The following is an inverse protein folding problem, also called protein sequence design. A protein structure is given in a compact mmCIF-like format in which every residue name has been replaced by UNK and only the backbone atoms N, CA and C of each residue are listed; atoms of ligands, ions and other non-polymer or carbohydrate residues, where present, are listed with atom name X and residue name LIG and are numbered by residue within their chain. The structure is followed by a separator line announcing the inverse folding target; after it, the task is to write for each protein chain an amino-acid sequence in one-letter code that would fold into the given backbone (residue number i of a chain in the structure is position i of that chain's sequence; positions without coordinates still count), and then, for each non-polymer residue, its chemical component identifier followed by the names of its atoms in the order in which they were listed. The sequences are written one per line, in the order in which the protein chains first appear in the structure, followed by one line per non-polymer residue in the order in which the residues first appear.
data_IF_904997929783
#
_entry.id   IF_904997929783
#
_cell.length_a   1.000
_cell.length_b   1.000
_cell.length_c   1.000
_cell.angle_alpha   90.00
_cell.angle_beta   90.00
_cell.angle_gamma   90.00
#
_symmetry.space_group_name_H-M   'P 1'
#
loop_
_entity.id
_entity.type
_entity.pdbx_description
1 polymer ?
#
# COMPACT_ATOMS: atom_id res chain seq x y z
N UNK A 1 22.56 -1.00 1.80
CA UNK A 1 22.07 -0.49 0.37
C UNK A 1 20.67 -0.68 0.68
N UNK A 2 19.71 -0.09 1.82
CA UNK A 2 18.36 0.05 1.64
C UNK A 2 17.37 0.89 1.80
N UNK A 3 17.89 2.23 0.50
CA UNK A 3 16.97 3.12 1.04
C UNK A 3 16.22 3.04 -0.59
N UNK A 4 16.92 2.19 -1.91
CA UNK A 4 16.34 2.24 -2.97
C UNK A 4 14.71 1.00 -2.86
N UNK A 5 15.23 -0.07 -2.38
CA UNK A 5 14.30 -1.11 -2.26
C UNK A 5 12.75 -0.86 -1.84
N UNK A 6 12.82 -0.03 -0.69
CA UNK A 6 11.43 0.50 -0.27
C UNK A 6 10.62 1.68 -0.79
N UNK A 7 12.01 2.50 -1.54
CA UNK A 7 11.05 3.35 -2.58
C UNK A 7 10.38 2.85 -3.88
N UNK A 8 11.53 1.85 -4.63
CA UNK A 8 10.91 1.21 -5.42
C UNK A 8 9.69 0.64 -5.47
N UNK A 9 9.38 -0.12 -4.15
CA UNK A 9 8.07 -0.59 -3.67
C UNK A 9 7.02 0.52 -3.68
N UNK A 10 7.58 1.60 -2.81
CA UNK A 10 6.42 2.40 -2.51
C UNK A 10 6.14 3.35 -3.86
N UNK A 11 6.62 3.11 -4.96
CA UNK A 11 6.60 3.86 -6.39
C UNK A 11 5.73 3.01 -7.47
N UNK A 12 5.99 1.62 -7.39
CA UNK A 12 5.02 0.82 -7.86
C UNK A 12 3.97 0.20 -7.66
N UNK A 13 3.28 0.38 -5.78
CA UNK A 13 2.47 0.57 -5.73
C UNK A 13 1.41 1.56 -5.47
N UNK A 14 2.15 3.16 -5.49
CA UNK A 14 1.41 4.41 -6.30
C UNK A 14 1.33 4.23 -8.01
N UNK A 15 1.85 3.95 -8.34
CA UNK A 15 1.47 3.59 -9.74
C UNK A 15 0.88 2.98 -9.77
N UNK A 16 0.66 1.39 -9.53
CA UNK A 16 -0.53 0.69 -9.51
C UNK A 16 -1.61 1.54 -9.15
N UNK A 17 -1.72 1.60 -8.20
CA UNK A 17 -3.16 2.73 -7.48
C UNK A 17 -3.52 3.68 -8.03
N UNK A 18 -3.03 3.84 -8.67
CA UNK A 18 -3.13 5.39 -9.82
C UNK A 18 -4.37 5.70 -10.23
N UNK A 19 -5.20 4.65 -10.63
CA UNK A 19 -6.43 4.86 -11.26
C UNK A 19 -7.99 4.81 -10.16
N UNK A 20 -7.38 4.30 -8.92
CA UNK A 20 -8.09 4.07 -7.77
C UNK A 20 -7.84 5.76 -6.99
N UNK A 21 -6.74 6.20 -7.04
CA UNK A 21 -6.22 7.94 -6.21
C UNK A 21 -7.08 8.99 -6.71
N UNK A 22 -7.62 9.74 -6.63
CA UNK A 22 -8.20 10.78 -6.77
C UNK A 22 -7.25 11.95 -7.44
N UNK A 23 -6.99 12.81 -7.89
CA UNK A 23 -6.00 13.97 -8.78
C UNK A 23 -5.25 14.40 -7.35
N UNK A 24 -6.14 15.08 -6.09
CA UNK A 24 -5.38 15.47 -5.07
C UNK A 24 -4.30 14.25 -4.45
N UNK A 25 -5.02 13.07 -4.26
CA UNK A 25 -4.15 11.97 -3.29
C UNK A 25 -3.22 11.64 -4.29
N UNK A 26 -3.10 11.43 -5.40
CA UNK A 26 -2.36 11.24 -6.75
C UNK A 26 -1.08 12.13 -6.40
N UNK A 27 -1.55 13.48 -6.66
CA UNK A 27 -0.53 14.49 -6.29
C UNK A 27 0.18 14.45 -4.84
N UNK A 28 -0.27 14.52 -4.04
CA UNK A 28 0.22 14.26 -2.77
C UNK A 28 1.20 12.99 -2.07
N UNK A 29 0.58 11.59 -2.89
CA UNK A 29 1.29 10.37 -2.84
C UNK A 29 2.67 10.62 -3.88
N UNK A 30 2.54 11.44 -4.73
CA UNK A 30 3.93 11.58 -5.84
C UNK A 30 4.86 12.68 -4.89
N UNK A 31 4.43 13.74 -4.35
CA UNK A 31 4.98 14.52 -3.41
C UNK A 31 5.96 14.14 -2.64
N UNK A 32 5.15 12.98 -1.77
CA UNK A 32 5.46 12.48 -0.32
C UNK A 32 6.89 11.18 -0.97
N UNK A 33 6.21 10.33 -1.81
CA UNK A 33 7.58 9.60 -2.99
C UNK A 33 8.48 10.73 -2.78
N UNK A 34 8.71 11.94 -3.55
CA UNK A 34 9.49 12.76 -3.90
C UNK A 34 10.78 13.11 -2.91
N UNK A 35 10.00 13.34 -1.25
CA UNK A 35 10.84 13.32 -0.33
C UNK A 35 11.08 12.71 0.67
N UNK A 36 10.91 11.25 0.59
CA UNK A 36 11.12 10.23 1.32
C UNK A 36 10.54 9.24 1.81
N UNK A 37 9.36 10.27 2.21
CA UNK A 37 7.97 9.92 3.11
C UNK A 37 7.19 8.87 2.25
N UNK A 38 8.48 7.50 2.59
CA UNK A 38 7.45 6.15 1.50
C UNK A 38 6.44 5.45 2.38
N UNK A 39 6.37 5.72 3.52
CA UNK A 39 5.12 4.98 4.24
C UNK A 39 3.92 5.78 4.27
N UNK A 40 3.75 6.87 4.21
CA UNK A 40 2.72 7.50 4.21
C UNK A 40 2.20 7.80 2.84
N UNK A 41 3.25 7.91 1.67
CA UNK A 41 2.39 7.39 0.45
C UNK A 41 2.27 6.04 0.05
N UNK A 42 2.61 5.09 1.16
CA UNK A 42 2.16 3.66 0.81
C UNK A 42 0.79 3.31 1.37
N UNK A 43 0.42 3.88 2.46
CA UNK A 43 -0.28 4.32 3.83
C UNK A 43 -1.93 4.92 2.59
N UNK A 44 -1.54 5.74 1.67
CA UNK A 44 -2.45 6.67 0.74
C UNK A 44 -3.16 6.30 -0.07
N UNK A 45 -1.73 5.04 -1.00
CA UNK A 45 -2.26 4.24 -2.01
C UNK A 45 -2.87 3.10 -1.85
N UNK A 46 -2.74 2.50 -0.23
CA UNK A 46 -3.76 1.22 -0.23
C UNK A 46 -5.10 1.42 0.64
N UNK A 47 -5.26 2.96 1.17
CA UNK A 47 -6.08 3.42 1.42
C UNK A 47 -7.74 3.71 0.42
N UNK A 48 -6.33 4.13 -1.13
CA UNK A 48 -7.60 4.38 -1.94
C UNK A 48 -7.91 2.53 -3.00
N UNK A 49 -6.87 1.91 -2.79
CA UNK A 49 -7.12 0.64 -3.10
C UNK A 49 -8.46 -0.19 -2.52
N UNK A 50 -8.38 0.41 -1.25
CA UNK A 50 -9.53 -0.16 -0.07
C UNK A 50 -10.77 0.20 -0.53
N UNK A 51 -10.85 1.30 -0.88
CA UNK A 51 -12.20 1.68 -1.40
C UNK A 51 -12.67 1.21 -2.61
N UNK A 52 -11.61 0.64 -3.65
CA UNK A 52 -11.92 0.65 -4.93
C UNK A 52 -12.78 -0.92 -4.89
N UNK A 53 -13.48 -1.02 -6.03
CA UNK A 53 -14.73 -1.94 -6.41
C UNK A 53 -14.06 -3.48 -6.41
N UNK A 54 -12.42 -3.26 -7.15
CA UNK A 54 -11.69 -4.58 -7.37
C UNK A 54 -10.23 -3.88 -6.66
N UNK A 55 -10.20 -4.15 -5.45
CA UNK A 55 -9.43 -4.35 -4.87
C UNK A 55 -8.16 -5.00 -4.65
N UNK A 56 -7.59 -5.37 -6.04
CA UNK A 56 -6.68 -6.27 -6.33
C UNK A 56 -5.46 -5.60 -6.34
N UNK A 57 -4.56 -6.53 -5.43
CA UNK A 57 -2.66 -6.10 -6.21
C UNK A 57 -2.29 -6.99 -6.91
N UNK A 58 -1.46 -6.96 -7.60
CA UNK A 58 -0.37 -7.78 -8.10
C UNK A 58 0.13 -8.87 -7.21
N UNK A 59 0.23 -10.10 -7.35
CA UNK A 59 0.73 -11.00 -6.22
C UNK A 59 2.15 -11.03 -5.94
N UNK A 60 3.06 -10.60 -6.46
CA UNK A 60 4.07 -10.24 -6.61
C UNK A 60 4.43 -9.27 -5.79
N UNK A 61 3.89 -7.89 -5.95
CA UNK A 61 3.48 -6.49 -5.08
C UNK A 61 3.06 -7.22 -3.83
N UNK A 62 2.07 -7.29 -3.58
CA UNK A 62 1.20 -8.25 -2.56
C UNK A 62 2.65 -8.51 -1.74
N UNK A 63 3.13 -9.91 -1.92
CA UNK A 63 4.46 -10.30 -1.55
C UNK A 63 5.50 -9.68 -1.12
N UNK A 64 5.81 -8.59 -1.75
CA UNK A 64 6.99 -7.73 -1.61
C UNK A 64 6.47 -6.72 -0.40
N UNK A 65 5.03 -6.01 -0.20
CA UNK A 65 4.10 -5.54 0.90
C UNK A 65 4.29 -5.84 1.85
N UNK A 66 4.36 -7.61 2.36
CA UNK A 66 3.62 -8.54 3.26
C UNK A 66 5.24 -8.40 4.35
N UNK A 67 6.14 -8.74 3.41
CA UNK A 67 7.93 -8.73 3.67
C UNK A 67 8.34 -7.37 4.36
N UNK A 68 7.71 -6.30 4.10
CA UNK A 68 8.01 -4.78 4.35
C UNK A 68 8.25 -4.74 6.14
N UNK A 69 6.70 -5.20 6.81
CA UNK A 69 7.07 -4.96 7.63
C UNK A 69 7.87 -5.88 9.03
N UNK A 70 8.66 -6.21 8.05
CA UNK A 70 9.51 -7.76 8.76
C UNK A 70 11.44 -7.02 8.30
N UNK A 71 11.39 -6.14 7.55
CA UNK A 71 12.22 -5.46 7.54
C UNK A 71 12.44 -3.91 7.39
N UNK A 72 11.52 -3.19 7.51
CA UNK A 72 11.35 -1.67 7.63
C UNK A 72 10.14 -1.57 8.75
N UNK A 73 10.57 -0.24 9.48
CA UNK A 73 9.80 0.45 10.27
C UNK A 73 8.33 0.81 9.18
N UNK A 74 7.46 0.22 9.92
CA UNK A 74 6.23 0.80 9.09
C UNK A 74 4.77 0.88 10.07
N UNK A 75 3.92 1.82 9.23
CA UNK A 75 3.45 2.37 10.39
C UNK A 75 1.95 1.17 10.59
N UNK A 76 1.29 1.20 12.21
CA UNK A 76 0.27 -0.05 12.54
C UNK A 76 -0.84 0.16 11.56
N UNK A 77 -1.49 1.20 10.75
CA UNK A 77 -2.21 1.86 9.42
C UNK A 77 -1.66 0.52 8.52
N UNK A 78 -0.55 1.32 7.80
CA UNK A 78 -0.20 -0.03 6.95
C UNK A 78 -0.49 -1.04 6.72
N UNK A 79 0.15 -1.92 7.61
CA UNK A 79 -0.18 -2.83 8.28
C UNK A 79 -1.52 -3.59 8.28
N UNK A 80 -2.52 -2.73 8.97
CA UNK A 80 -3.98 -2.90 8.80
C UNK A 80 -5.06 -2.83 7.71
N UNK A 81 -4.63 -1.92 6.64
CA UNK A 81 -4.85 -2.01 5.27
C UNK A 81 -4.17 -2.97 4.92
N UNK A 82 -3.31 -3.55 4.68
CA UNK A 82 -2.43 -4.61 3.61
C UNK A 82 -3.33 -5.62 3.84
N UNK A 83 -3.44 -6.07 6.14
CA UNK A 83 -4.05 -7.27 5.86
C UNK A 83 -5.76 -7.81 5.52
N UNK A 84 -6.40 -6.27 5.34
CA UNK A 84 -7.69 -6.33 4.88
C UNK A 84 -7.76 -6.33 3.49
N UNK A 85 -6.69 -6.32 2.63
CA UNK A 85 -6.30 -6.21 1.42
C UNK A 85 -6.27 -7.54 0.75
N UNK A 86 -5.58 -8.46 2.07
CA UNK A 86 -5.03 -10.02 1.58
C UNK A 86 -5.75 -11.15 2.08
N UNK A 87 -7.08 -10.38 2.68
CA UNK A 87 -8.30 -11.49 3.08
C UNK A 87 -7.81 -11.61 4.34
N UNK A 88 -7.70 -11.04 5.22
CA UNK A 88 -7.99 -11.28 6.39
C UNK A 88 -9.58 -11.04 7.37
N UNK A 89 -9.99 -12.41 6.54
CA UNK A 89 -11.03 -13.26 6.62
C UNK A 89 -11.27 -14.29 8.25
N UNK A 90 -11.20 -13.31 9.34
CA UNK A 90 -11.66 -13.98 10.81
C UNK A 90 -13.44 -13.45 10.68
N UNK A 91 -14.06 -13.00 9.68
CA UNK A 91 -15.43 -13.11 9.83
C UNK A 91 -16.04 -14.37 9.49
N UNK A 92 -16.93 -15.47 10.54
CA UNK A 92 -17.70 -16.46 10.22
C UNK A 92 -19.08 -16.19 9.90
N UNK A 93 -19.21 -15.62 8.81
CA UNK A 93 -20.63 -15.50 7.98
C UNK A 93 -21.30 -17.03 7.96
N UNK A 94 -22.18 -17.47 8.87
CA UNK A 94 -22.88 -18.56 9.11
C UNK A 94 -23.04 -19.32 9.88
N UNK A 95 -24.40 -19.14 10.55
CA UNK A 95 -25.62 -18.90 10.48
C UNK A 95 -26.73 -19.28 11.53
#
# INVERSE_FOLDING_TARGET
MDRTELGDVAWELVEHCRAALTDAEANTAFVLLGIGEYGEAMVLALRAVSRSQDPTLPPLLLARLTQLPHTHFVDDEFVALLAALTGGDEHPRAG
#
